data_IF_278751939449
#
_entry.id   IF_278751939449
#
_cell.length_a   1.000
_cell.length_b   1.000
_cell.length_c   1.000
_cell.angle_alpha   90.00
_cell.angle_beta   90.00
_cell.angle_gamma   90.00
#
_symmetry.space_group_name_H-M   'P 1'
#
loop_
_entity.id
_entity.type
_entity.pdbx_description
1 polymer ?
#
# COMPACT_ATOMS: atom_id res chain seq x y z
N UNK A 1 -84.63 -17.94 -10.83
CA UNK A 1 -83.26 -16.66 -11.58
C UNK A 1 -82.73 -17.49 -12.27
N UNK A 2 -82.21 -17.19 -13.11
CA UNK A 2 -80.92 -17.94 -14.33
C UNK A 2 -80.37 -18.87 -13.46
N UNK A 3 -79.87 -19.89 -13.89
CA UNK A 3 -79.77 -20.64 -14.99
C UNK A 3 -78.18 -20.07 -15.70
N UNK A 4 -77.15 -21.16 -16.03
CA UNK A 4 -77.11 -22.67 -16.43
C UNK A 4 -75.65 -22.71 -15.82
N UNK A 5 -74.85 -24.22 -16.24
CA UNK A 5 -73.73 -24.82 -16.20
C UNK A 5 -73.35 -25.11 -14.82
N UNK A 6 -72.51 -25.93 -15.03
CA UNK A 6 -72.11 -27.10 -15.80
C UNK A 6 -71.03 -27.33 -16.24
N UNK A 7 -69.75 -27.97 -16.75
CA UNK A 7 -69.35 -29.16 -16.71
C UNK A 7 -67.49 -29.25 -16.53
N UNK A 8 -66.93 -30.20 -15.98
CA UNK A 8 -66.92 -31.52 -15.22
C UNK A 8 -65.66 -31.98 -14.39
N UNK A 9 -65.16 -32.83 -14.29
CA UNK A 9 -63.86 -33.26 -13.23
C UNK A 9 -63.20 -34.88 -14.33
N UNK A 10 -62.27 -35.69 -14.22
CA UNK A 10 -61.79 -35.74 -13.08
C UNK A 10 -60.04 -36.05 -13.50
N UNK A 11 -58.92 -36.12 -12.46
CA UNK A 11 -57.81 -36.68 -12.23
C UNK A 11 -57.04 -37.20 -13.41
N UNK A 12 -55.58 -37.53 -12.83
CA UNK A 12 -54.40 -38.10 -13.75
C UNK A 12 -54.76 -39.05 -15.00
N UNK A 13 -53.71 -38.81 -16.03
CA UNK A 13 -52.94 -40.17 -16.39
C UNK A 13 -51.53 -39.65 -16.79
N UNK A 14 -50.83 -40.26 -16.40
CA UNK A 14 -49.22 -39.74 -17.00
C UNK A 14 -49.22 -41.08 -18.47
N UNK A 15 -48.49 -39.96 -19.40
CA UNK A 15 -47.98 -40.86 -19.94
C UNK A 15 -45.94 -40.47 -20.46
N UNK A 16 -45.01 -41.50 -20.36
CA UNK A 16 -43.66 -41.26 -20.65
C UNK A 16 -43.42 -41.18 -21.71
N UNK A 17 -42.87 -40.70 -22.50
CA UNK A 17 -41.79 -40.62 -23.63
C UNK A 17 -41.05 -40.58 -23.27
N UNK A 18 -39.89 -41.67 -23.45
CA UNK A 18 -38.76 -41.70 -23.48
C UNK A 18 -38.57 -41.52 -24.87
N UNK A 19 -37.30 -39.95 -25.05
CA UNK A 19 -36.20 -40.61 -26.16
C UNK A 19 -34.84 -39.74 -25.57
N UNK A 20 -34.16 -40.81 -25.35
CA UNK A 20 -32.71 -40.57 -24.86
C UNK A 20 -32.21 -39.90 -26.14
N UNK A 21 -31.73 -38.50 -26.10
CA UNK A 21 -30.91 -37.82 -26.72
C UNK A 21 -29.96 -37.49 -25.87
N UNK A 22 -28.70 -38.24 -25.70
CA UNK A 22 -27.58 -37.68 -24.66
C UNK A 22 -26.55 -36.71 -25.31
N UNK A 23 -27.06 -35.59 -24.71
CA UNK A 23 -25.85 -34.14 -24.99
C UNK A 23 -25.35 -33.89 -23.64
N UNK A 24 -24.43 -33.81 -23.47
CA UNK A 24 -24.14 -33.34 -22.25
C UNK A 24 -24.10 -31.61 -22.18
N UNK A 25 -25.00 -30.74 -21.93
CA UNK A 25 -24.62 -29.59 -22.21
C UNK A 25 -24.66 -29.01 -20.68
N UNK A 26 -23.37 -28.31 -20.42
CA UNK A 26 -23.19 -27.98 -19.22
C UNK A 26 -24.48 -26.82 -18.39
N UNK A 27 -24.56 -27.44 -17.06
CA UNK A 27 -25.48 -26.35 -16.78
C UNK A 27 -25.04 -25.41 -16.21
N UNK A 28 -24.63 -24.35 -17.13
CA UNK A 28 -24.11 -23.01 -16.34
C UNK A 28 -25.01 -22.67 -15.51
N UNK A 29 -24.63 -22.68 -13.84
CA UNK A 29 -25.26 -22.26 -13.01
C UNK A 29 -25.22 -20.65 -13.55
N UNK A 30 -26.83 -19.97 -12.93
CA UNK A 30 -26.86 -18.51 -13.58
C UNK A 30 -25.87 -17.81 -12.31
N UNK A 31 -24.99 -17.25 -12.57
CA UNK A 31 -23.98 -16.56 -11.74
C UNK A 31 -24.51 -15.18 -12.01
N UNK A 32 -25.10 -14.36 -10.91
CA UNK A 32 -25.79 -12.93 -11.14
C UNK A 32 -25.03 -12.23 -12.13
N UNK A 33 -25.48 -11.61 -12.92
CA UNK A 33 -25.09 -10.72 -13.96
C UNK A 33 -24.18 -9.38 -13.23
N UNK A 34 -23.01 -9.12 -13.68
CA UNK A 34 -22.60 -7.72 -13.03
C UNK A 34 -21.87 -7.98 -11.71
N UNK A 35 -20.28 -9.05 -11.64
CA UNK A 35 -19.06 -8.59 -10.94
C UNK A 35 -18.84 -7.40 -11.36
N UNK A 36 -18.48 -6.02 -10.94
CA UNK A 36 -17.35 -4.59 -11.04
C UNK A 36 -16.11 -5.28 -11.49
N UNK A 37 -15.93 -6.05 -11.17
CA UNK A 37 -14.44 -6.99 -11.96
C UNK A 37 -14.32 -8.71 -11.68
N UNK A 38 -13.54 -8.95 -12.26
CA UNK A 38 -12.52 -10.49 -12.46
C UNK A 38 -11.32 -10.54 -11.76
N UNK A 39 -10.96 -12.05 -11.74
CA UNK A 39 -9.28 -12.14 -11.51
C UNK A 39 -9.15 -13.03 -13.25
N UNK A 40 -8.53 -12.10 -13.57
CA UNK A 40 -8.34 -13.67 -14.98
C UNK A 40 -6.72 -14.41 -14.66
N UNK A 41 -6.22 -14.99 -15.32
CA UNK A 41 -4.97 -15.87 -14.88
C UNK A 41 -4.80 -15.82 -16.16
N UNK A 42 -3.19 -14.87 -17.11
CA UNK A 42 -2.90 -14.57 -17.73
C UNK A 42 -1.99 -16.08 -17.93
N UNK A 43 -2.23 -16.90 -19.01
CA UNK A 43 -1.57 -18.26 -19.10
C UNK A 43 -1.00 -18.35 -20.67
N UNK A 44 0.70 -17.57 -20.72
CA UNK A 44 1.03 -18.18 -21.97
C UNK A 44 0.83 -19.28 -22.30
N UNK A 45 1.02 -19.74 -23.57
CA UNK A 45 0.71 -21.01 -24.40
C UNK A 45 1.82 -20.93 -26.17
N UNK A 46 1.95 -22.00 -26.42
CA UNK A 46 2.66 -22.96 -25.61
C UNK A 46 4.51 -23.33 -25.59
N UNK A 47 4.30 -23.91 -24.61
CA UNK A 47 6.20 -24.11 -24.85
C UNK A 47 7.31 -23.36 -25.81
N UNK A 48 8.25 -22.79 -24.97
CA UNK A 48 9.80 -22.95 -24.88
C UNK A 48 9.80 -23.71 -23.40
N UNK A 49 10.76 -24.92 -23.37
CA UNK A 49 11.43 -25.93 -21.79
C UNK A 49 12.70 -24.77 -21.67
N UNK A 50 12.71 -23.69 -20.41
CA UNK A 50 13.56 -23.71 -19.95
C UNK A 50 13.08 -23.33 -17.98
N UNK A 51 13.54 -23.57 -17.21
CA UNK A 51 13.81 -24.07 -16.16
C UNK A 51 13.47 -22.82 -15.21
N UNK A 52 12.37 -22.40 -15.00
CA UNK A 52 12.13 -21.35 -13.88
C UNK A 52 10.62 -21.12 -13.76
N UNK A 53 9.84 -20.87 -12.46
CA UNK A 53 8.68 -21.36 -11.83
C UNK A 53 7.96 -20.05 -12.20
N UNK A 54 7.88 -20.00 -13.71
CA UNK A 54 6.89 -18.81 -14.10
C UNK A 54 5.43 -19.22 -13.50
N UNK A 55 5.22 -18.45 -12.68
CA UNK A 55 3.50 -18.35 -11.82
C UNK A 55 2.72 -17.69 -13.15
N UNK A 56 1.96 -18.27 -13.35
CA UNK A 56 0.81 -17.57 -14.16
C UNK A 56 0.45 -16.30 -13.81
N UNK A 57 0.46 -15.10 -14.36
CA UNK A 57 0.32 -14.11 -14.10
C UNK A 57 -1.43 -13.28 -13.96
N UNK A 58 -1.79 -13.49 -12.31
CA UNK A 58 -2.84 -13.22 -12.25
C UNK A 58 -3.09 -11.35 -12.71
N UNK A 59 -4.04 -11.33 -13.01
CA UNK A 59 -4.58 -9.66 -13.15
C UNK A 59 -5.92 -9.72 -12.98
N UNK A 60 -6.59 -8.36 -12.04
CA UNK A 60 -7.57 -8.00 -12.08
C UNK A 60 -7.81 -7.17 -13.27
N UNK A 61 -9.03 -7.93 -14.16
CA UNK A 61 -9.86 -7.42 -15.37
C UNK A 61 -11.53 -6.36 -14.58
N UNK A 62 -11.43 -4.96 -14.81
CA UNK A 62 -12.25 -4.08 -14.13
C UNK A 62 -13.52 -3.82 -15.47
N UNK A 63 -15.04 -3.93 -15.18
CA UNK A 63 -15.81 -4.08 -16.47
C UNK A 63 -15.66 -2.83 -17.23
N UNK A 64 -15.37 -1.99 -16.24
CA UNK A 64 -15.07 -0.40 -17.10
C UNK A 64 -14.78 0.28 -15.74
N UNK A 65 -14.31 1.58 -16.12
CA UNK A 65 -13.37 2.80 -15.42
C UNK A 65 -14.20 3.18 -14.27
N UNK A 66 -15.53 3.09 -14.03
CA UNK A 66 -16.42 3.29 -12.94
C UNK A 66 -16.23 1.91 -11.89
N UNK A 67 -16.26 1.27 -12.42
CA UNK A 67 -16.28 -0.16 -11.52
C UNK A 67 -14.53 -0.48 -10.46
N UNK A 68 -13.18 0.32 -11.57
CA UNK A 68 -12.08 0.72 -11.32
C UNK A 68 -12.13 1.37 -9.71
N UNK A 69 -12.88 2.81 -10.16
CA UNK A 69 -12.83 3.56 -9.52
C UNK A 69 -13.71 3.67 -8.18
N UNK A 70 -14.84 2.42 -8.09
CA UNK A 70 -15.88 2.05 -7.02
C UNK A 70 -14.70 1.36 -6.10
N UNK A 71 -14.32 0.72 -6.87
CA UNK A 71 -13.11 -0.48 -5.92
C UNK A 71 -11.74 -0.17 -5.49
N UNK A 72 -11.47 0.85 -6.36
CA UNK A 72 -10.28 1.54 -5.60
C UNK A 72 -10.46 2.38 -4.02
N UNK A 73 -11.69 2.72 -4.44
CA UNK A 73 -12.56 3.60 -3.02
C UNK A 73 -12.78 2.84 -1.93
N UNK A 74 -13.66 1.87 -2.52
CA UNK A 74 -13.74 0.89 -1.51
C UNK A 74 -12.77 0.25 -0.65
N UNK A 75 -11.37 -0.44 -1.26
CA UNK A 75 -10.18 -1.01 -0.89
C UNK A 75 -9.22 0.29 -0.21
N UNK A 76 -9.18 1.26 -0.54
CA UNK A 76 -8.57 2.41 0.51
C UNK A 76 -9.22 2.64 1.60
N UNK A 77 -10.55 2.76 1.45
CA UNK A 77 -11.15 2.65 2.87
C UNK A 77 -11.10 1.49 4.14
N UNK A 78 -10.47 0.66 3.32
CA UNK A 78 -10.58 -0.56 4.60
C UNK A 78 -8.88 -0.60 5.05
N UNK A 79 -8.92 -1.15 6.48
CA UNK A 79 -7.83 -1.44 7.03
C UNK A 79 -6.91 -2.47 6.59
N UNK A 80 -5.82 -2.94 7.10
CA UNK A 80 -4.51 -4.00 6.35
C UNK A 80 -5.59 -5.63 6.91
N UNK A 81 -6.21 -5.77 7.68
CA UNK A 81 -6.82 -7.02 7.49
C UNK A 81 -7.91 -7.22 6.91
N UNK A 82 -8.72 -6.26 6.62
CA UNK A 82 -9.68 -6.49 5.65
C UNK A 82 -9.56 -6.32 4.22
N UNK A 83 -7.99 -5.58 3.91
CA UNK A 83 -7.58 -5.50 2.83
C UNK A 83 -7.31 -6.94 2.33
N UNK A 84 -6.30 -7.48 2.76
CA UNK A 84 -6.18 -9.30 2.79
C UNK A 84 -7.10 -9.71 2.77
N UNK A 85 -8.13 -9.79 3.97
CA UNK A 85 -9.42 -10.53 3.88
C UNK A 85 -10.38 -10.74 2.25
N UNK A 86 -10.16 -8.99 1.99
CA UNK A 86 -10.98 -9.38 0.38
C UNK A 86 -10.20 -9.70 -0.74
N UNK A 87 -8.62 -9.65 -1.08
CA UNK A 87 -7.69 -10.29 -1.26
C UNK A 87 -8.00 -11.75 -1.33
N UNK A 88 -7.81 -12.53 -0.09
CA UNK A 88 -7.98 -13.64 -0.33
C UNK A 88 -9.22 -14.55 -0.39
N UNK A 89 -10.73 -13.34 -0.65
CA UNK A 89 -11.62 -14.06 -0.35
C UNK A 89 -11.68 -14.33 -2.31
N UNK A 90 -11.35 -12.87 -3.10
CA UNK A 90 -11.05 -13.03 -4.33
C UNK A 90 -10.33 -14.06 -5.41
N UNK A 91 -9.23 -14.60 -4.36
CA UNK A 91 -8.04 -15.16 -4.96
C UNK A 91 -7.00 -14.78 -5.49
N UNK A 92 -6.80 -13.28 -5.18
CA UNK A 92 -5.83 -12.56 -6.00
C UNK A 92 -4.82 -12.25 -5.24
N UNK A 93 -3.48 -12.63 -5.76
CA UNK A 93 -1.83 -12.32 -5.07
C UNK A 93 -1.43 -11.15 -5.80
N UNK A 94 -1.96 -10.51 -5.92
CA UNK A 94 -1.61 -8.97 -6.52
C UNK A 94 -0.10 -8.01 -5.50
N UNK A 95 -0.12 -6.64 -6.00
CA UNK A 95 0.99 -6.07 -5.69
C UNK A 95 0.75 -5.79 -4.22
N UNK A 96 -0.08 -5.35 -3.84
CA UNK A 96 -0.51 -5.03 -2.49
C UNK A 96 -0.01 -6.99 -1.56
N UNK A 97 -0.45 -7.25 -1.81
CA UNK A 97 -0.30 -9.01 -1.38
C UNK A 97 0.84 -9.43 -0.72
N UNK A 98 1.77 -9.49 -2.26
CA UNK A 98 3.18 -9.62 -2.27
C UNK A 98 3.75 -8.48 -1.27
N UNK A 99 3.63 -7.42 -1.21
CA UNK A 99 4.43 -5.88 -0.39
C UNK A 99 4.07 -6.50 1.11
N UNK A 100 2.71 -6.56 1.52
CA UNK A 100 2.43 -6.67 2.98
C UNK A 100 2.95 -8.19 3.57
N UNK A 101 2.93 -9.09 2.72
CA UNK A 101 3.53 -10.60 2.90
C UNK A 101 5.13 -10.36 3.30
N UNK A 102 5.82 -9.60 2.44
CA UNK A 102 7.29 -9.29 2.67
C UNK A 102 7.40 -8.56 3.51
N UNK A 103 6.61 -7.62 3.84
CA UNK A 103 6.71 -6.71 5.54
C UNK A 103 6.40 -7.15 6.19
N UNK A 104 5.61 -8.36 6.63
CA UNK A 104 5.45 -8.80 7.85
C UNK A 104 6.42 -10.40 7.77
N UNK A 105 6.84 -11.54 6.84
CA UNK A 105 7.77 -11.76 7.07
C UNK A 105 9.29 -11.26 7.71
N UNK A 106 9.52 -10.14 7.10
CA UNK A 106 10.44 -9.39 7.51
C UNK A 106 10.27 -8.46 8.83
N UNK A 107 9.55 -8.38 9.50
CA UNK A 107 8.65 -7.95 11.19
C UNK A 107 9.40 -9.27 11.80
N UNK A 108 8.76 -10.19 11.34
CA UNK A 108 9.01 -11.58 12.20
C UNK A 108 10.68 -12.03 12.12
N UNK A 109 11.45 -11.53 10.79
CA UNK A 109 12.65 -11.71 10.78
C UNK A 109 13.65 -11.32 11.51
N UNK A 110 12.68 -9.86 11.95
CA UNK A 110 13.67 -8.76 13.06
C UNK A 110 13.21 -9.32 14.19
N UNK A 111 11.99 -9.71 14.89
CA UNK A 111 12.01 -10.59 15.75
C UNK A 111 12.81 -11.09 16.39
N UNK A 112 12.92 -12.24 15.45
CA UNK A 112 13.77 -13.67 15.46
C UNK A 112 15.01 -12.96 15.63
N UNK A 113 15.39 -12.17 14.94
CA UNK A 113 16.86 -11.82 15.12
C UNK A 113 17.71 -11.01 16.03
N UNK A 114 16.33 -9.98 16.98
CA UNK A 114 16.48 -9.83 18.44
C UNK A 114 16.47 -10.88 19.49
N UNK A 115 16.10 -12.10 18.87
CA UNK A 115 16.57 -13.23 20.06
C UNK A 115 17.53 -14.27 19.95
N UNK A 116 18.17 -13.70 18.99
CA UNK A 116 19.42 -14.64 18.57
C UNK A 116 20.62 -14.06 18.59
N UNK A 117 22.03 -14.72 18.18
CA UNK A 117 22.82 -14.13 18.47
C UNK A 117 23.21 -13.29 16.86
N UNK A 118 24.70 -12.47 17.07
CA UNK A 118 24.54 -11.00 15.91
C UNK A 118 25.00 -11.49 14.58
N UNK A 119 25.46 -12.82 14.40
CA UNK A 119 25.34 -13.52 13.45
C UNK A 119 24.34 -14.14 12.78
N UNK A 120 23.69 -15.25 13.57
CA UNK A 120 22.09 -15.56 12.84
C UNK A 120 21.36 -14.72 12.84
N UNK A 121 21.07 -13.70 13.84
CA UNK A 121 20.21 -12.52 13.51
C UNK A 121 20.88 -11.53 11.99
N UNK A 122 21.65 -11.44 11.79
CA UNK A 122 22.13 -10.80 10.67
C UNK A 122 21.88 -11.45 9.22
N UNK A 123 22.15 -12.61 9.42
CA UNK A 123 22.09 -13.93 8.48
C UNK A 123 20.17 -14.03 8.02
N UNK A 124 19.60 -14.18 9.60
CA UNK A 124 18.15 -14.40 9.25
C UNK A 124 17.45 -13.19 8.79
N UNK A 125 17.85 -12.41 8.68
CA UNK A 125 17.22 -10.72 7.63
C UNK A 125 18.01 -10.65 6.41
N UNK A 126 19.23 -11.12 6.23
CA UNK A 126 19.40 -11.25 4.91
C UNK A 126 19.03 -12.19 4.04
N UNK A 127 18.59 -13.40 4.50
CA UNK A 127 17.98 -14.56 3.71
C UNK A 127 16.78 -14.35 3.32
N UNK A 128 16.41 -13.32 4.68
CA UNK A 128 14.25 -13.20 4.28
C UNK A 128 14.71 -12.06 3.02
N UNK A 129 15.43 -10.89 2.85
CA UNK A 129 15.73 -9.79 1.73
C UNK A 129 16.02 -10.65 0.54
N UNK A 130 16.82 -12.00 0.50
CA UNK A 130 17.21 -12.47 -0.55
C UNK A 130 15.94 -13.45 -1.20
N UNK A 131 15.10 -13.69 -0.46
CA UNK A 131 14.18 -14.52 -1.65
C UNK A 131 12.88 -13.19 -2.08
N UNK A 132 12.96 -12.11 -1.90
CA UNK A 132 12.59 -11.04 -2.62
C UNK A 132 13.21 -10.31 -3.42
N UNK A 133 15.01 -10.69 -3.37
CA UNK A 133 14.97 -10.16 -4.19
C UNK A 133 14.67 -10.61 -6.53
N UNK A 134 15.16 -9.49 -6.82
CA UNK A 134 14.42 -9.89 -8.49
C UNK A 134 12.89 -9.36 -8.68
N UNK A 135 12.29 -9.30 -7.39
CA UNK A 135 10.88 -9.39 -7.41
C UNK A 135 10.51 -8.17 -6.74
N UNK A 136 11.11 -6.93 -5.89
CA UNK A 136 10.91 -6.27 -4.58
C UNK A 136 12.47 -5.43 -4.85
N UNK A 137 11.88 -4.28 -5.06
CA UNK A 137 13.28 -3.19 -4.45
C UNK A 137 13.47 -3.09 -3.50
N UNK A 138 14.68 -2.72 -2.61
CA UNK A 138 15.62 -2.43 -1.51
C UNK A 138 16.28 -1.23 -2.09
N UNK A 139 17.02 -0.55 -0.98
CA UNK A 139 17.67 0.84 -0.51
C UNK A 139 19.25 0.32 -1.37
N UNK A 140 19.57 0.90 -3.00
CA UNK A 140 20.62 0.94 -3.59
C UNK A 140 21.74 2.04 -2.35
N UNK A 141 21.22 2.93 -1.83
CA UNK A 141 22.19 3.85 -1.50
C UNK A 141 22.53 4.01 0.00
N UNK A 142 21.27 3.15 1.04
CA UNK A 142 21.65 2.93 2.15
C UNK A 142 21.43 1.50 2.65
N UNK A 143 22.81 0.57 2.41
CA UNK A 143 22.60 -0.89 2.47
C UNK A 143 22.25 -1.54 3.78
N UNK A 144 22.12 -0.72 4.87
CA UNK A 144 21.09 -1.10 6.01
C UNK A 144 19.58 -1.27 6.27
N UNK A 145 19.18 -0.37 5.34
CA UNK A 145 17.41 -0.36 4.63
C UNK A 145 17.49 -1.60 4.06
N UNK A 146 16.45 -2.22 4.44
CA UNK A 146 16.14 -3.45 4.36
C UNK A 146 14.44 -3.32 4.24
N UNK A 147 13.62 -2.10 4.16
CA UNK A 147 12.37 -1.77 3.84
C UNK A 147 12.33 -2.76 2.04
N UNK A 148 10.92 -3.26 2.20
CA UNK A 148 10.89 -3.80 0.83
C UNK A 148 10.22 -2.90 0.38
N UNK A 149 10.25 -2.42 -0.88
CA UNK A 149 9.20 -1.07 -1.79
C UNK A 149 9.17 -2.03 -2.93
N UNK A 150 7.71 -1.76 -3.95
CA UNK A 150 7.30 -2.17 -5.61
C UNK A 150 8.26 -1.93 -6.38
N UNK A 151 8.64 -2.16 -7.66
CA UNK A 151 9.55 -1.94 -8.82
C UNK A 151 9.26 -0.80 -9.47
N UNK A 152 7.84 -0.40 -8.88
CA UNK A 152 7.07 0.81 -9.75
C UNK A 152 6.45 1.91 -8.36
N UNK A 153 6.25 2.90 -8.68
CA UNK A 153 5.37 4.08 -7.95
C UNK A 153 4.47 4.53 -8.72
N UNK A 154 3.27 3.46 -7.80
CA UNK A 154 1.82 4.39 -8.48
C UNK A 154 0.85 3.69 -7.35
N UNK A 155 0.13 4.51 -6.48
CA UNK A 155 -0.77 4.27 -5.46
C UNK A 155 -1.78 3.43 -5.77
N UNK A 156 -2.51 3.26 -6.78
CA UNK A 156 -3.59 2.66 -8.14
C UNK A 156 -3.33 1.28 -8.05
N UNK A 157 -1.95 1.27 -8.71
CA UNK A 157 -1.09 0.05 -9.08
C UNK A 157 -0.25 -1.07 -8.10
N UNK A 158 -0.36 -0.37 -6.62
CA UNK A 158 0.42 -0.90 -5.49
C UNK A 158 -1.37 -1.88 -4.85
N UNK A 159 -2.30 -0.88 -4.94
CA UNK A 159 -3.19 -1.89 -4.19
C UNK A 159 -4.57 -2.65 -4.87
N UNK A 160 -4.33 -2.13 -6.32
CA UNK A 160 -5.26 -3.06 -7.30
C UNK A 160 -4.35 -3.97 -8.31
N UNK A 161 -3.16 -3.58 -8.89
CA UNK A 161 -2.40 -3.89 -9.76
C UNK A 161 -1.93 -5.55 -9.76
N UNK A 162 -1.53 -6.10 -10.10
CA UNK A 162 -1.01 -7.62 -10.24
C UNK A 162 0.47 -7.52 -9.71
N UNK A 163 1.29 -8.06 -9.39
CA UNK A 163 2.62 -8.03 -9.47
C UNK A 163 4.10 -7.12 -9.82
N UNK A 164 3.29 -6.64 -11.41
CA UNK A 164 4.41 -5.81 -11.93
C UNK A 164 3.64 -4.12 -12.57
N UNK A 165 2.31 -4.39 -11.28
CA UNK A 165 1.76 -3.33 -11.22
C UNK A 165 0.46 -2.96 -12.33
N UNK A 166 0.25 -4.22 -13.14
CA UNK A 166 -0.90 -3.89 -14.10
C UNK A 166 -2.69 -4.01 -13.91
N UNK A 167 -3.12 -3.62 -14.09
CA UNK A 167 -4.28 -3.99 -14.61
C UNK A 167 -5.23 -3.89 -15.46
N UNK A 168 -6.52 -4.36 -15.60
CA UNK A 168 -7.38 -4.21 -17.20
C UNK A 168 -8.63 -3.89 -16.64
N UNK A 169 -9.26 -3.05 -17.70
CA UNK A 169 -10.02 -1.99 -17.75
C UNK A 169 -10.95 -2.06 -18.97
N UNK A 170 -12.09 -2.36 -18.91
CA UNK A 170 -11.95 -3.56 -20.12
C UNK A 170 -11.38 -4.05 -20.84
N UNK A 171 -11.33 -4.68 -22.15
CA UNK A 171 -10.09 -5.19 -22.61
C UNK A 171 -8.89 -4.56 -22.72
N UNK A 172 -8.58 -3.76 -22.15
CA UNK A 172 -7.35 -2.48 -21.76
C UNK A 172 -6.60 -2.94 -21.16
N UNK A 173 -4.98 -3.42 -21.15
CA UNK A 173 -4.11 -3.19 -20.33
C UNK A 173 -3.96 -1.60 -19.87
N UNK A 174 -3.98 -1.84 -18.33
CA UNK A 174 -3.43 -0.38 -17.79
C UNK A 174 -1.64 -0.45 -17.37
N UNK A 175 -0.92 -0.18 -17.84
CA UNK A 175 0.51 -0.54 -17.09
C UNK A 175 0.37 0.60 -15.62
N UNK A 176 0.95 0.61 -14.53
CA UNK A 176 1.28 1.32 -13.26
C UNK A 176 1.98 2.45 -13.76
N UNK A 177 1.73 3.91 -13.67
CA UNK A 177 1.84 5.29 -14.45
C UNK A 177 2.40 5.61 -13.19
N UNK A 178 3.55 5.98 -13.06
CA UNK A 178 4.70 6.54 -12.25
C UNK A 178 4.12 7.73 -11.49
N UNK A 179 4.11 8.13 -10.58
CA UNK A 179 2.66 9.08 -10.03
C UNK A 179 2.93 10.32 -10.45
N UNK A 180 1.92 10.93 -11.28
CA UNK A 180 2.46 12.33 -12.06
C UNK A 180 3.04 13.37 -10.78
N UNK A 181 4.43 13.33 -11.27
CA UNK A 181 4.96 14.05 -10.08
C UNK A 181 4.29 15.49 -9.97
N UNK A 182 4.15 15.96 -8.90
CA UNK A 182 3.76 16.57 -8.72
C UNK A 182 3.46 18.18 -9.33
N UNK A 183 3.06 18.44 -10.23
CA UNK A 183 2.81 19.56 -11.66
C UNK A 183 3.32 20.96 -11.11
N UNK A 184 3.73 21.45 -10.04
CA UNK A 184 4.30 22.12 -9.21
C UNK A 184 5.56 21.23 -8.07
N UNK A 185 6.53 20.75 -9.04
CA UNK A 185 7.93 21.09 -8.53
C UNK A 185 8.22 19.95 -7.32
N UNK A 186 8.75 18.82 -7.21
CA UNK A 186 10.09 18.10 -6.80
C UNK A 186 9.85 17.35 -5.60
N UNK A 187 10.80 16.52 -4.88
CA UNK A 187 10.76 15.43 -4.05
C UNK A 187 11.44 16.56 -2.97
N UNK A 188 10.96 15.89 -1.49
CA UNK A 188 11.42 16.53 -0.54
C UNK A 188 12.87 16.54 0.15
N UNK A 189 13.33 17.88 -0.16
CA UNK A 189 14.79 18.58 0.47
C UNK A 189 14.86 18.62 1.65
N UNK A 190 15.56 17.73 2.48
CA UNK A 190 15.53 18.05 3.78
C UNK A 190 16.88 19.01 4.51
N UNK A 191 16.50 20.07 5.22
CA UNK A 191 17.01 20.70 5.72
C UNK A 191 17.82 20.68 7.40
N UNK A 192 19.08 21.00 7.32
CA UNK A 192 19.62 20.94 8.98
C UNK A 192 18.75 20.72 10.45
N UNK A 193 17.58 20.36 10.34
CA UNK A 193 16.93 20.34 11.73
C UNK A 193 16.53 19.29 11.11
N UNK A 194 16.62 18.81 12.46
CA UNK A 194 16.01 16.88 13.02
C UNK A 194 15.63 16.99 13.88
N UNK A 195 14.11 16.54 14.74
CA UNK A 195 14.03 16.20 15.86
C UNK A 195 14.01 14.31 15.77
N UNK A 196 14.27 13.94 17.09
CA UNK A 196 14.49 12.19 16.68
C UNK A 196 14.04 11.53 18.48
N UNK A 197 13.17 10.67 18.60
CA UNK A 197 12.53 9.90 19.44
C UNK A 197 13.23 9.26 19.93
N UNK A 198 13.36 7.55 20.46
CA UNK A 198 13.61 6.37 20.23
C UNK A 198 12.56 5.46 21.83
N UNK A 199 12.68 4.80 21.62
CA UNK A 199 11.79 3.81 22.31
C UNK A 199 11.90 2.46 22.01
N UNK A 200 12.70 1.79 23.06
CA UNK A 200 12.96 0.00 22.20
C UNK A 200 14.46 0.20 21.07
N UNK A 201 14.24 -0.81 20.06
CA UNK A 201 14.44 -0.91 18.97
C UNK A 201 13.68 0.35 17.82
N UNK A 202 13.19 0.74 17.92
CA UNK A 202 12.49 1.93 17.12
C UNK A 202 13.07 3.66 17.49
N UNK A 203 13.29 3.97 16.31
CA UNK A 203 13.84 5.08 16.69
C UNK A 203 12.42 6.13 15.39
N UNK A 204 12.03 7.35 15.62
CA UNK A 204 10.99 7.89 15.21
C UNK A 204 12.16 9.53 14.35
N UNK A 205 11.61 10.35 13.57
CA UNK A 205 12.43 11.22 12.77
C UNK A 205 11.36 12.44 12.51
N UNK A 206 11.47 13.48 12.97
CA UNK A 206 10.81 14.70 12.16
C UNK A 206 12.09 15.20 11.38
N UNK A 207 11.76 15.49 10.34
CA UNK A 207 13.02 16.55 9.30
C UNK A 207 11.99 17.76 8.50
N UNK A 208 12.29 18.86 9.18
CA UNK A 208 11.76 19.87 8.28
C UNK A 208 12.69 20.32 7.10
N UNK A 209 11.96 20.64 6.10
CA UNK A 209 12.66 20.77 4.34
C UNK A 209 11.75 21.30 3.50
N UNK A 210 11.59 21.28 2.40
CA UNK A 210 10.75 21.52 1.35
C UNK A 210 10.32 20.99 0.39
N UNK A 211 8.81 20.89 -0.25
CA UNK A 211 8.49 20.74 -1.63
C UNK A 211 8.46 21.47 -2.25
N UNK A 212 9.12 21.66 -3.33
CA UNK A 212 9.00 22.72 -4.09
C UNK A 212 9.15 23.75 -3.94
N UNK A 213 8.59 24.77 -3.90
CA UNK A 213 8.20 25.84 -2.72
C UNK A 213 7.88 26.18 -2.02
N UNK A 214 7.01 25.34 -0.93
CA UNK A 214 6.53 25.14 -0.08
C UNK A 214 7.49 24.74 1.07
N UNK A 215 7.35 25.19 2.34
CA UNK A 215 7.95 24.68 3.49
C UNK A 215 7.25 23.23 3.35
N UNK A 216 7.94 22.80 4.29
CA UNK A 216 7.68 21.09 4.31
C UNK A 216 8.65 19.76 5.59
N UNK A 217 7.90 19.34 6.09
CA UNK A 217 8.29 18.22 6.81
C UNK A 217 8.32 17.01 6.34
N UNK A 218 9.04 16.07 6.70
CA UNK A 218 9.27 14.20 6.76
C UNK A 218 8.94 13.85 7.97
N UNK A 219 8.40 12.46 8.09
CA UNK A 219 7.97 12.00 9.33
C UNK A 219 8.04 10.43 8.86
N UNK A 220 9.02 9.85 9.72
CA UNK A 220 9.73 8.97 9.66
C UNK A 220 9.68 7.92 10.88
N UNK A 221 10.06 6.59 10.64
CA UNK A 221 10.33 5.71 12.17
C UNK A 221 10.54 4.28 11.37
N UNK A 222 11.91 4.06 12.33
CA UNK A 222 12.89 2.73 11.81
C UNK A 222 12.68 1.74 13.11
N UNK A 223 12.68 0.86 12.81
CA UNK A 223 13.07 -0.51 13.82
C UNK A 223 14.37 -0.91 13.10
N UNK A 224 15.69 -1.06 14.50
CA UNK A 224 16.86 -1.06 13.77
C UNK A 224 17.28 -2.32 14.99
N UNK A 225 17.50 -2.89 14.54
CA UNK A 225 18.43 -4.16 15.37
C UNK A 225 19.78 -4.42 14.31
N UNK A 226 20.89 -5.07 15.34
CA UNK A 226 22.26 -5.73 14.43
C UNK A 226 22.69 -4.39 13.52
N UNK A 227 22.08 -3.48 13.74
CA UNK A 227 22.38 -2.03 12.44
C UNK A 227 21.81 -2.33 11.40
N UNK A 228 21.02 -3.00 11.18
CA UNK A 228 20.15 -3.10 9.70
C UNK A 228 19.02 -2.34 10.44
N UNK A 229 18.17 -1.27 9.48
CA UNK A 229 16.95 -0.81 9.86
C UNK A 229 15.66 -1.12 9.07
N UNK A 230 14.24 -1.70 9.26
CA UNK A 230 13.16 -1.47 8.24
C UNK A 230 12.67 -0.43 8.68
N UNK A 231 11.96 0.12 7.82
CA UNK A 231 11.20 1.75 7.96
C UNK A 231 9.47 1.69 7.91
N UNK A 232 9.01 1.63 9.34
CA UNK A 232 8.05 1.07 9.62
C UNK A 232 6.81 2.28 8.74
N UNK A 233 5.98 1.52 8.20
CA UNK A 233 4.67 2.23 7.30
C UNK A 233 3.87 2.43 8.14
N UNK A 234 3.53 1.62 8.82
CA UNK A 234 2.18 1.79 9.65
C UNK A 234 1.95 2.86 10.97
N UNK A 235 2.74 3.48 11.13
CA UNK A 235 3.23 4.90 12.46
C UNK A 235 3.21 5.89 11.92
N UNK A 236 2.12 6.57 13.09
CA UNK A 236 1.31 7.74 13.22
C UNK A 236 2.26 8.50 14.08
N UNK A 237 2.28 9.78 13.41
CA UNK A 237 2.80 11.09 14.77
C UNK A 237 2.01 12.01 15.27
N UNK A 238 1.94 13.12 16.22
CA UNK A 238 2.02 13.76 17.12
C UNK A 238 2.72 14.35 17.61
N UNK A 239 2.49 15.99 17.25
CA UNK A 239 3.06 17.32 17.78
C UNK A 239 2.59 18.35 17.44
N UNK A 240 3.58 19.67 17.63
CA UNK A 240 2.96 20.85 17.78
C UNK A 240 4.15 21.22 17.25
N UNK A 241 4.30 21.87 15.47
CA UNK A 241 5.27 22.64 15.27
C UNK A 241 5.30 24.31 14.95
N UNK A 242 6.09 24.71 15.64
CA UNK A 242 6.13 26.37 15.39
C UNK A 242 7.47 26.89 14.08
N UNK A 243 7.43 27.23 13.17
CA UNK A 243 8.15 27.66 12.75
C UNK A 243 8.04 29.68 12.61
N UNK A 244 9.65 30.30 12.31
CA UNK A 244 9.17 31.48 12.36
C UNK A 244 10.51 31.85 11.66
N UNK A 245 10.43 33.26 11.36
CA UNK A 245 11.75 33.81 10.30
C UNK A 245 11.13 35.16 9.90
N UNK A 246 12.50 35.88 9.51
CA UNK A 246 12.00 37.37 8.79
C UNK A 246 10.44 38.00 9.31
N UNK A 247 10.74 38.07 10.52
CA UNK A 247 8.80 38.89 10.78
C UNK A 247 7.68 38.07 10.75
N UNK A 248 7.86 36.63 10.52
CA UNK A 248 6.89 35.62 9.97
C UNK A 248 6.74 33.90 10.75
N UNK A 249 5.83 34.11 11.20
CA UNK A 249 5.54 32.50 11.60
C UNK A 249 4.39 32.08 11.30
N UNK A 250 4.39 30.48 11.51
CA UNK A 250 3.14 29.61 10.98
C UNK A 250 3.23 28.68 12.06
N UNK A 251 2.35 27.89 12.53
CA UNK A 251 2.15 26.58 13.13
C UNK A 251 1.44 25.63 12.72
N UNK A 252 1.21 24.02 13.09
CA UNK A 252 1.12 23.08 12.41
C UNK A 252 0.79 22.04 13.44
N UNK A 253 -0.05 21.67 13.64
CA UNK A 253 -0.55 20.66 14.32
C UNK A 253 -0.15 19.32 13.61
N UNK A 254 0.42 18.83 13.96
CA UNK A 254 1.22 17.18 13.21
C UNK A 254 -0.01 16.13 13.91
N UNK A 255 -0.95 15.37 13.16
CA UNK A 255 -1.15 14.49 13.22
C UNK A 255 -1.73 13.61 11.74
N UNK A 256 -0.38 12.81 11.44
CA UNK A 256 -0.16 12.08 10.47
C UNK A 256 0.26 10.73 10.15
N UNK A 257 0.65 10.16 9.36
CA UNK A 257 1.29 9.11 9.31
C UNK A 257 2.70 9.11 8.64
N UNK A 258 2.96 8.08 7.75
CA UNK A 258 4.50 8.11 7.54
C UNK A 258 4.61 9.05 6.49
N UNK A 259 5.46 9.68 5.97
CA UNK A 259 5.97 10.51 4.31
C UNK A 259 6.29 12.04 4.63
N UNK A 260 6.04 12.59 3.39
CA UNK A 260 6.70 14.36 3.80
C UNK A 260 5.61 14.94 3.07
N UNK A 261 5.02 16.27 3.78
CA UNK A 261 3.88 16.52 4.30
C UNK A 261 4.41 17.83 4.10
N UNK A 262 3.20 18.59 2.90
CA UNK A 262 3.40 20.26 2.71
C UNK A 262 2.59 21.14 3.75
N UNK A 263 3.29 22.69 4.01
CA UNK A 263 3.24 23.52 4.69
C UNK A 263 2.29 24.69 3.77
N UNK A 264 1.46 25.17 4.52
CA UNK A 264 1.26 26.34 3.27
C UNK A 264 1.95 27.52 3.12
N UNK A 265 3.15 27.99 3.59
CA UNK A 265 4.23 28.74 3.63
C UNK A 265 4.67 28.73 2.46
N UNK A 266 5.47 29.58 2.07
CA UNK A 266 6.23 29.28 0.85
C UNK A 266 7.64 29.34 1.62
N UNK A 267 8.78 28.50 1.53
CA UNK A 267 10.19 29.01 2.34
C UNK A 267 10.70 30.02 1.75
N UNK A 268 10.50 30.80 0.77
CA UNK A 268 11.28 31.90 0.56
C UNK A 268 10.75 33.07 1.28
N UNK A 269 9.45 32.90 2.30
CA UNK A 269 8.96 33.73 3.45
C UNK A 269 10.10 33.74 4.29
N UNK A 270 10.44 32.91 4.64
CA UNK A 270 11.65 32.74 5.92
C UNK A 270 13.08 32.69 5.35
N UNK A 271 13.30 32.92 3.94
CA UNK A 271 14.28 33.29 3.73
C UNK A 271 15.76 34.26 3.91
N UNK A 272 16.79 33.93 4.45
CA UNK A 272 17.64 33.22 4.14
C UNK A 272 17.28 31.83 5.37
N UNK A 273 16.86 32.22 6.52
CA UNK A 273 16.97 31.49 7.85
C UNK A 273 15.72 31.19 8.78
N UNK A 274 15.51 30.10 8.96
CA UNK A 274 14.29 29.70 9.95
C UNK A 274 14.87 29.11 10.95
N UNK A 275 14.08 29.49 11.83
CA UNK A 275 13.36 28.90 13.33
C UNK A 275 12.74 28.21 13.34
N UNK A 276 12.79 26.79 14.48
CA UNK A 276 11.72 26.28 14.40
C UNK A 276 11.83 25.14 15.83
N UNK A 277 10.30 25.51 16.39
CA UNK A 277 9.90 24.77 17.94
C UNK A 277 9.01 23.80 17.40
N UNK A 278 9.70 22.42 18.00
CA UNK A 278 8.99 20.76 18.23
C UNK A 278 8.49 21.32 19.51
N UNK A 279 6.82 20.59 19.50
CA UNK A 279 6.28 20.37 21.14
C UNK A 279 6.29 19.07 21.05
N UNK A 280 6.20 18.32 22.19
CA UNK A 280 5.73 17.21 22.06
C UNK A 280 5.48 16.14 20.62
N UNK A 281 6.56 16.22 20.52
CA UNK A 281 7.21 15.04 19.22
C UNK A 281 6.86 13.62 19.61
N UNK A 282 5.84 12.44 19.66
CA UNK A 282 6.14 11.39 19.81
C UNK A 282 5.24 10.68 18.23
N UNK A 283 5.25 9.25 18.44
CA UNK A 283 4.81 8.74 17.45
C UNK A 283 4.05 7.55 17.90
N UNK A 284 3.56 6.52 17.58
CA UNK A 284 2.77 4.81 17.77
C UNK A 284 3.96 4.18 18.34
N UNK A 285 4.59 3.99 18.05
CA UNK A 285 5.59 3.27 18.44
C UNK A 285 6.44 4.35 20.43
N UNK A 286 6.29 5.25 19.93
CA UNK A 286 7.00 5.99 21.57
C UNK A 286 5.71 6.85 21.87
N UNK A 287 4.47 6.49 22.16
CA UNK A 287 3.75 7.58 22.42
C UNK A 287 3.64 7.94 23.59
N UNK A 288 4.24 7.44 24.60
CA UNK A 288 4.67 7.56 26.29
C UNK A 288 5.88 8.55 26.65
N UNK A 289 6.65 9.07 25.57
CA UNK A 289 7.96 9.67 24.67
C UNK A 289 7.99 10.39 24.66
N UNK A 290 7.81 11.84 24.48
CA UNK A 290 7.20 12.93 23.79
C UNK A 290 8.78 14.04 24.33
N UNK A 291 8.98 14.57 22.60
CA UNK A 291 10.09 15.12 22.69
C UNK A 291 9.92 16.89 22.24
N UNK A 292 10.24 17.44 22.96
CA UNK A 292 10.03 19.05 22.35
C UNK A 292 11.94 19.70 21.91
N UNK A 293 11.78 20.35 21.51
CA UNK A 293 13.12 20.68 20.98
C UNK A 293 12.92 22.42 20.33
N UNK A 294 13.59 23.10 20.44
CA UNK A 294 13.97 24.04 19.42
C UNK A 294 15.24 23.81 18.11
N UNK A 295 15.37 24.40 17.28
CA UNK A 295 16.34 24.57 16.34
C UNK A 295 16.73 25.71 15.78
N UNK A 296 17.38 26.56 15.73
CA UNK A 296 17.34 28.18 15.56
C UNK A 296 18.48 27.94 14.52
N UNK A 297 17.65 29.31 13.22
CA UNK A 297 18.89 30.11 12.29
C UNK A 297 19.08 28.73 11.30
N UNK A 298 18.28 27.94 11.13
CA UNK A 298 18.23 26.92 10.16
C UNK A 298 18.45 27.25 8.48
N UNK A 299 19.33 27.00 7.64
CA UNK A 299 19.77 27.69 6.79
C UNK A 299 18.49 27.09 5.45
N UNK A 300 17.37 27.94 4.70
CA UNK A 300 16.85 27.72 4.21
C UNK A 300 17.47 27.38 2.46
N UNK A 301 17.13 26.33 1.71
CA UNK A 301 17.66 26.23 0.71
C UNK A 301 16.34 25.59 0.25
#
# INVERSE_FOLDING_TARGET
MKKFLSYLTIIMMAFAIASCSNNDEPQFNAVSENSDFEVITLSDSPVTRSTGEYSAKQILKFKDQAAFDRTLAKVKEMDDSSKRAFFNEIGFDGAYMLLDKADEELDHAFDLAEATDSITGVKIIRDCVAKYDGILKFSETDLSDVTPSLPFADDKAELLGNKDGNVMIGDKLVAPQAAPGPVYNGGFIKYKAEVKVKNGHYTSYFRLGRIGQNMAFELETYKRILGIKKSDKKCCYDGDLEISGNGKFEKARIHNGKGAWKLYSLASVYSPRVNMKMTNFSSTRNSNNKVSKTIDNILVK
#
